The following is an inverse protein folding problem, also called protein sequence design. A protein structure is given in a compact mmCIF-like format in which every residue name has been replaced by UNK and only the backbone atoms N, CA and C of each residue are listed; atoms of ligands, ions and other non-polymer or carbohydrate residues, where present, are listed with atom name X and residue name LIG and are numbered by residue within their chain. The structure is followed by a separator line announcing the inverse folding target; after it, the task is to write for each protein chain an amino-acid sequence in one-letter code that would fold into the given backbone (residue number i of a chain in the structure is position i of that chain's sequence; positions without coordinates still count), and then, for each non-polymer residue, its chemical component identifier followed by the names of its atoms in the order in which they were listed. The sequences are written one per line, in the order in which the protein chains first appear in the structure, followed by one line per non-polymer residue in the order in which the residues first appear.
data_IF_481809461311
#
_entry.id   IF_481809461311
#
_cell.length_a   1.000
_cell.length_b   1.000
_cell.length_c   1.000
_cell.angle_alpha   90.00
_cell.angle_beta   90.00
_cell.angle_gamma   90.00
#
_symmetry.space_group_name_H-M   'P 1'
#
loop_
_entity.id
_entity.type
_entity.pdbx_description
1 polymer ?
#
# COMPACT_ATOMS: atom_id res chain seq x y z
N UNK A 1 -80.72 -44.50 -8.73
CA UNK A 1 -78.99 -44.57 -9.05
C UNK A 1 -77.80 -44.10 -7.65
N UNK A 2 -77.73 -44.66 -6.59
CA UNK A 2 -76.87 -44.53 -5.80
C UNK A 2 -75.54 -45.51 -5.81
N UNK A 3 -74.78 -43.78 -6.01
CA UNK A 3 -73.21 -44.03 -6.35
C UNK A 3 -72.56 -45.05 -5.19
N UNK A 4 -71.98 -46.37 -4.93
CA UNK A 4 -71.22 -46.60 -3.43
C UNK A 4 -69.71 -46.06 -3.67
N UNK A 5 -69.78 -45.07 -2.47
CA UNK A 5 -68.54 -44.45 -1.68
C UNK A 5 -67.98 -45.55 -1.49
N UNK A 6 -67.16 -45.55 -2.58
CA UNK A 6 -65.56 -46.83 -1.79
C UNK A 6 -64.92 -46.31 -0.99
N UNK A 7 -64.90 -46.86 0.22
CA UNK A 7 -64.24 -46.83 1.96
C UNK A 7 -62.91 -47.50 1.56
N UNK A 8 -62.63 -47.44 0.46
CA UNK A 8 -61.33 -48.70 0.57
C UNK A 8 -59.91 -47.46 0.69
N UNK A 9 -60.09 -46.57 0.43
CA UNK A 9 -58.70 -45.54 0.83
C UNK A 9 -58.61 -44.45 1.65
N UNK A 10 -59.16 -45.09 2.77
CA UNK A 10 -58.80 -43.95 4.16
C UNK A 10 -57.57 -44.71 4.75
N UNK A 11 -56.61 -43.85 4.67
CA UNK A 11 -55.12 -44.30 5.31
C UNK A 11 -54.93 -44.55 6.56
N UNK A 12 -55.09 -45.53 7.23
CA UNK A 12 -54.63 -45.72 8.39
C UNK A 12 -54.21 -45.22 9.38
N UNK A 13 -54.32 -44.33 10.40
CA UNK A 13 -53.84 -43.69 11.28
C UNK A 13 -52.65 -43.51 11.58
N UNK A 14 -51.63 -44.71 11.51
CA UNK A 14 -50.15 -45.12 11.51
C UNK A 14 -49.93 -44.61 9.69
N UNK A 15 -50.16 -44.73 9.12
CA UNK A 15 -50.01 -43.92 7.46
C UNK A 15 -49.92 -42.61 7.56
N UNK A 16 -50.69 -41.73 8.12
CA UNK A 16 -50.91 -40.35 8.16
C UNK A 16 -50.22 -40.09 9.45
N UNK A 17 -49.87 -40.64 10.40
CA UNK A 17 -48.52 -40.29 11.37
C UNK A 17 -47.71 -40.11 10.25
N UNK A 18 -46.96 -41.03 9.54
CA UNK A 18 -45.73 -41.59 9.22
C UNK A 18 -45.54 -40.60 8.15
N UNK A 19 -46.97 -40.13 7.13
CA UNK A 19 -46.06 -39.09 6.59
C UNK A 19 -46.43 -37.34 6.82
N UNK A 20 -47.06 -37.44 7.83
CA UNK A 20 -46.81 -36.20 8.63
C UNK A 20 -45.39 -35.60 8.88
N UNK A 21 -44.74 -37.10 9.83
CA UNK A 21 -43.39 -37.02 10.04
C UNK A 21 -42.39 -36.99 9.16
N UNK A 22 -42.56 -37.76 7.73
CA UNK A 22 -41.72 -37.61 6.90
C UNK A 22 -41.52 -36.12 6.06
N UNK A 23 -42.97 -35.48 6.15
CA UNK A 23 -42.88 -34.19 5.55
C UNK A 23 -42.44 -32.95 6.99
N UNK A 24 -42.55 -33.64 8.44
CA UNK A 24 -41.95 -32.57 8.99
C UNK A 24 -40.38 -32.64 8.77
N UNK A 25 -40.11 -33.68 8.74
CA UNK A 25 -38.26 -34.16 8.72
C UNK A 25 -37.91 -33.53 7.67
N UNK A 26 -38.94 -33.88 6.18
CA UNK A 26 -38.27 -33.12 5.12
C UNK A 26 -38.53 -31.55 5.51
N UNK A 27 -39.06 -31.19 6.01
CA UNK A 27 -39.19 -29.50 6.20
C UNK A 27 -38.11 -29.06 6.93
N UNK A 28 -37.46 -29.62 7.85
CA UNK A 28 -36.31 -29.20 8.73
C UNK A 28 -34.83 -28.88 8.07
N UNK A 29 -35.24 -29.96 7.29
CA UNK A 29 -34.03 -30.44 6.27
C UNK A 29 -33.82 -29.39 5.37
N UNK A 30 -34.91 -28.92 4.84
CA UNK A 30 -34.94 -27.98 3.83
C UNK A 30 -34.38 -26.68 4.19
N UNK A 31 -34.84 -26.45 5.52
CA UNK A 31 -35.08 -24.61 6.40
C UNK A 31 -33.16 -25.06 6.75
N UNK A 32 -32.68 -26.31 7.05
CA UNK A 32 -31.15 -26.31 7.37
C UNK A 32 -30.52 -25.77 5.71
N UNK A 33 -30.80 -26.36 4.96
CA UNK A 33 -30.44 -26.17 3.79
C UNK A 33 -30.05 -25.61 3.52
N UNK A 34 -31.59 -24.03 3.37
CA UNK A 34 -31.50 -23.07 3.56
C UNK A 34 -30.73 -21.87 3.57
N UNK A 35 -30.52 -22.39 5.45
CA UNK A 35 -29.10 -21.58 6.20
C UNK A 35 -27.97 -21.71 5.78
N UNK A 36 -27.84 -22.76 5.48
CA UNK A 36 -26.19 -23.23 5.23
C UNK A 36 -26.01 -22.49 3.50
N UNK A 37 -26.50 -22.77 2.39
CA UNK A 37 -26.28 -21.79 1.97
C UNK A 37 -26.10 -20.03 1.68
N UNK A 38 -27.56 -19.64 2.27
CA UNK A 38 -27.01 -18.31 3.04
C UNK A 38 -25.89 -17.92 3.50
N UNK A 39 -25.73 -18.86 4.53
CA UNK A 39 -24.43 -18.27 5.13
C UNK A 39 -23.19 -18.56 4.40
N UNK A 40 -23.44 -19.51 3.53
CA UNK A 40 -22.53 -19.90 2.54
C UNK A 40 -21.47 -18.70 1.83
N UNK A 41 -22.87 -17.95 1.07
CA UNK A 41 -23.23 -17.03 0.14
C UNK A 41 -22.53 -15.85 0.64
N UNK A 42 -23.43 -15.33 2.08
CA UNK A 42 -22.39 -14.29 3.07
C UNK A 42 -21.22 -14.20 2.85
N UNK A 43 -21.06 -15.33 3.39
CA UNK A 43 -18.90 -15.68 3.71
C UNK A 43 -18.46 -15.34 2.56
N UNK A 44 -18.51 -15.69 1.49
CA UNK A 44 -17.98 -15.87 0.26
C UNK A 44 -17.95 -14.26 -0.34
N UNK A 45 -19.35 -13.37 0.04
CA UNK A 45 -19.50 -11.93 -0.16
C UNK A 45 -18.62 -11.16 0.87
N UNK A 46 -18.65 -11.53 2.04
CA UNK A 46 -17.69 -10.90 3.13
C UNK A 46 -16.63 -11.08 2.93
N UNK A 47 -16.02 -12.29 2.30
CA UNK A 47 -14.45 -12.18 2.29
C UNK A 47 -14.19 -11.25 0.89
N UNK A 48 -14.79 -11.81 -0.36
CA UNK A 48 -14.60 -10.44 -1.41
C UNK A 48 -14.19 -9.37 -1.35
N UNK A 49 -15.51 -8.64 0.07
CA UNK A 49 -15.47 -7.16 -0.18
C UNK A 49 -14.24 -7.33 0.91
N UNK A 50 -14.23 -7.64 1.80
CA UNK A 50 -12.79 -7.21 3.04
C UNK A 50 -11.34 -7.13 2.37
N UNK A 51 -10.84 -8.36 1.35
CA UNK A 51 -10.25 -8.41 0.15
C UNK A 51 -9.81 -6.84 -0.61
N UNK A 52 -10.96 -6.65 -1.23
CA UNK A 52 -10.72 -5.76 -1.89
C UNK A 52 -11.10 -4.31 -0.88
N UNK A 53 -11.42 -4.20 -0.13
CA UNK A 53 -11.13 -2.87 0.85
C UNK A 53 -9.74 -2.94 1.43
N UNK A 54 -9.09 -4.51 2.07
CA UNK A 54 -7.68 -4.19 2.56
C UNK A 54 -6.85 -3.52 1.20
N UNK A 55 -6.95 -4.20 0.11
CA UNK A 55 -5.82 -3.72 -1.11
C UNK A 55 -6.24 -2.43 -1.59
N UNK A 56 -7.64 -1.68 -1.51
CA UNK A 56 -7.76 -0.39 -1.27
C UNK A 56 -6.80 0.22 -0.40
N UNK A 57 -7.05 -0.21 0.72
CA UNK A 57 -6.04 0.78 2.12
C UNK A 57 -4.62 0.50 1.94
N UNK A 58 -4.52 -0.61 1.45
CA UNK A 58 -2.65 -0.44 1.04
C UNK A 58 -2.55 0.39 -0.42
N UNK A 59 -2.99 0.54 -1.40
CA UNK A 59 -2.79 1.82 -2.27
C UNK A 59 -2.78 2.89 -1.26
N UNK A 60 -3.92 3.40 -0.86
CA UNK A 60 -3.80 4.34 -0.27
C UNK A 60 -2.80 4.97 0.37
N UNK A 61 -2.46 4.27 1.58
CA UNK A 61 -1.12 4.44 2.13
C UNK A 61 -0.19 4.26 1.46
N UNK A 62 0.44 3.65 0.71
CA UNK A 62 1.17 3.93 -1.33
C UNK A 62 0.95 5.17 -1.41
N UNK A 63 0.04 5.75 -2.15
CA UNK A 63 0.13 6.70 -2.43
C UNK A 63 0.08 7.80 -1.70
N UNK A 64 -0.49 7.85 -0.32
CA UNK A 64 -0.37 8.72 0.73
C UNK A 64 1.24 9.38 1.43
N UNK A 65 1.98 7.75 1.11
CA UNK A 65 3.24 7.92 1.30
C UNK A 65 4.42 8.41 0.40
N UNK A 66 4.03 8.45 -0.84
CA UNK A 66 4.37 8.51 -2.39
C UNK A 66 4.38 10.17 -2.15
N UNK A 67 3.78 10.70 -2.60
CA UNK A 67 2.73 12.14 -1.95
C UNK A 67 3.27 12.63 -0.77
N UNK A 68 3.64 12.31 0.24
CA UNK A 68 3.93 13.03 1.18
C UNK A 68 6.07 13.06 0.78
N UNK A 69 6.54 11.94 0.08
CA UNK A 69 7.79 12.21 0.01
C UNK A 69 7.90 13.30 -0.82
N UNK A 70 7.28 13.31 -1.75
CA UNK A 70 7.25 14.57 -2.96
C UNK A 70 7.24 15.59 -2.50
N UNK A 71 5.99 15.91 -1.66
CA UNK A 71 6.00 17.13 -1.18
C UNK A 71 7.13 17.98 -0.16
N UNK A 72 8.15 16.39 0.72
CA UNK A 72 9.42 17.02 0.99
C UNK A 72 10.04 17.34 0.36
N UNK A 73 10.02 16.63 -1.28
CA UNK A 73 11.36 17.24 -1.82
C UNK A 73 10.88 18.51 -2.33
N UNK A 74 9.49 18.45 -2.64
CA UNK A 74 9.31 19.54 -3.94
C UNK A 74 10.17 20.97 -2.14
N UNK A 75 9.41 20.90 -1.21
CA UNK A 75 9.85 22.23 -0.30
C UNK A 75 11.06 22.24 -0.03
N UNK A 76 12.13 21.36 -0.30
CA UNK A 76 13.13 21.45 0.16
C UNK A 76 14.37 21.63 -1.03
N UNK A 77 13.96 21.19 -2.13
CA UNK A 77 14.81 21.47 -3.55
C UNK A 77 14.64 22.65 -4.31
N UNK A 78 13.34 23.30 -4.33
CA UNK A 78 12.92 24.34 -5.25
C UNK A 78 12.68 25.37 -3.96
N UNK A 79 13.72 25.89 -3.42
CA UNK A 79 14.25 27.08 -2.76
C UNK A 79 15.50 27.46 -2.76
N UNK A 80 15.27 29.12 -2.68
CA UNK A 80 16.56 29.68 -3.06
C UNK A 80 17.89 29.66 -2.07
N UNK A 81 17.57 29.52 -0.67
CA UNK A 81 19.06 29.11 -0.08
C UNK A 81 19.08 27.57 -0.30
N UNK A 82 18.58 26.63 -0.70
CA UNK A 82 18.82 25.31 -1.11
C UNK A 82 19.77 25.58 -2.02
N UNK A 83 19.38 26.35 -3.05
CA UNK A 83 20.14 26.90 -3.93
C UNK A 83 21.77 27.37 -4.23
N UNK A 84 21.25 28.41 -3.09
CA UNK A 84 22.46 29.16 -2.94
C UNK A 84 23.83 28.23 -2.10
N UNK A 85 23.28 27.40 -1.23
CA UNK A 85 24.12 26.80 0.16
C UNK A 85 24.99 25.54 -0.86
N UNK A 86 24.13 24.46 -1.90
CA UNK A 86 24.39 23.93 -2.35
C UNK A 86 25.40 24.04 -3.72
N UNK A 87 25.26 25.34 -4.55
CA UNK A 87 25.96 25.70 -5.66
C UNK A 87 27.42 26.35 -5.02
N UNK A 88 27.47 26.49 -3.81
CA UNK A 88 28.70 27.36 -3.09
C UNK A 88 30.12 26.50 -3.47
N UNK A 89 31.16 26.90 -4.12
CA UNK A 89 32.34 26.32 -3.92
C UNK A 89 32.69 25.04 -2.71
N UNK A 90 32.23 25.67 -1.65
CA UNK A 90 32.11 24.49 -0.90
C UNK A 90 31.23 24.87 0.43
N UNK A 91 30.78 22.92 0.55
CA UNK A 91 29.14 23.26 1.16
C UNK A 91 29.51 23.53 2.44
N UNK A 92 28.66 24.01 2.97
CA UNK A 92 28.05 23.69 4.80
C UNK A 92 27.89 23.08 5.42
N UNK A 93 28.58 22.02 5.94
CA UNK A 93 28.26 20.73 6.16
C UNK A 93 27.00 21.27 7.61
N UNK A 94 27.13 22.32 8.46
CA UNK A 94 26.12 22.15 9.23
C UNK A 94 24.81 23.12 8.96
N UNK A 95 25.07 23.90 8.25
CA UNK A 95 24.03 24.23 7.15
C UNK A 95 22.93 22.77 6.63
N UNK A 96 23.29 22.03 6.01
CA UNK A 96 23.06 20.83 5.43
C UNK A 96 22.21 19.62 6.17
N UNK A 97 23.31 19.82 7.27
CA UNK A 97 23.49 18.99 8.64
C UNK A 97 21.84 19.49 9.36
N UNK A 98 21.34 20.39 9.89
CA UNK A 98 20.62 21.42 10.43
C UNK A 98 18.78 21.42 9.76
N UNK A 99 19.22 21.43 7.98
CA UNK A 99 18.42 21.79 7.25
C UNK A 99 17.74 20.34 6.92
N UNK A 100 18.75 19.05 6.70
CA UNK A 100 18.55 18.36 6.05
C UNK A 100 18.52 16.80 6.88
N UNK A 101 19.68 17.16 7.36
CA UNK A 101 20.47 15.67 8.07
C UNK A 101 19.64 15.60 9.16
N UNK A 102 18.84 16.41 9.78
CA UNK A 102 18.20 16.07 11.53
C UNK A 102 16.86 15.36 10.98
N UNK A 103 16.24 15.25 9.96
CA UNK A 103 15.03 15.32 9.77
C UNK A 103 14.48 13.60 10.47
N UNK A 104 15.07 12.63 10.43
CA UNK A 104 14.89 11.56 11.20
C UNK A 104 14.44 11.90 12.58
N UNK A 105 15.78 12.58 13.30
CA UNK A 105 16.09 12.67 14.55
C UNK A 105 14.81 13.69 15.51
N UNK A 106 14.48 14.39 14.83
CA UNK A 106 13.18 15.55 15.13
C UNK A 106 11.76 14.95 14.79
N UNK A 107 11.68 14.65 13.69
CA UNK A 107 10.01 14.66 13.56
C UNK A 107 10.04 13.12 12.63
N UNK A 108 11.17 11.91 12.69
CA UNK A 108 10.93 10.93 12.28
C UNK A 108 9.75 11.08 10.57
N UNK A 109 10.98 12.35 9.74
CA UNK A 109 10.41 12.40 8.45
C UNK A 109 10.77 11.17 7.40
N UNK A 110 12.16 11.53 7.42
CA UNK A 110 12.70 10.42 6.62
C UNK A 110 14.04 9.74 7.26
N UNK A 111 14.30 8.48 6.31
CA UNK A 111 15.44 8.04 7.18
C UNK A 111 16.76 9.03 6.31
N UNK A 112 16.50 9.42 5.43
CA UNK A 112 18.04 9.65 4.66
C UNK A 112 17.53 10.49 3.76
N UNK A 113 18.98 11.52 3.36
CA UNK A 113 18.87 12.80 2.52
C UNK A 113 20.29 12.86 1.64
N UNK A 114 20.09 12.98 0.69
CA UNK A 114 21.22 13.05 0.04
C UNK A 114 21.54 14.28 -1.06
N UNK A 115 22.28 14.91 -0.81
CA UNK A 115 23.02 16.11 -2.41
C UNK A 115 23.72 15.02 -3.34
N UNK A 116 23.75 14.99 -4.39
CA UNK A 116 24.08 14.28 -5.28
C UNK A 116 24.34 15.10 -6.41
N UNK A 117 25.79 15.24 -6.92
CA UNK A 117 26.36 15.59 -8.83
C UNK A 117 25.49 15.37 -9.72
N UNK A 118 26.63 16.24 -10.62
CA UNK A 118 25.42 15.97 -12.06
C UNK A 118 25.76 14.48 -12.26
N UNK A 119 26.96 13.81 -11.97
CA UNK A 119 27.23 12.57 -12.42
C UNK A 119 26.91 11.20 -11.59
N UNK A 120 25.21 11.61 -10.02
CA UNK A 120 25.15 11.01 -9.08
C UNK A 120 25.90 10.32 -8.14
N UNK A 121 27.12 11.34 -7.65
CA UNK A 121 27.78 11.11 -7.04
C UNK A 121 27.17 11.57 -5.52
N UNK A 122 27.38 10.99 -4.33
CA UNK A 122 26.84 11.95 -2.68
C UNK A 122 27.78 12.79 -2.64
N UNK A 123 27.77 14.37 -2.83
CA UNK A 123 28.39 15.12 -2.28
C UNK A 123 28.51 15.38 -1.17
N UNK A 124 26.91 15.04 -0.25
CA UNK A 124 26.95 15.27 0.94
C UNK A 124 25.30 14.21 1.14
N UNK A 125 25.32 13.61 2.61
CA UNK A 125 24.16 12.53 2.83
C UNK A 125 24.56 12.40 4.27
N UNK A 126 22.63 12.44 4.75
CA UNK A 126 22.59 11.95 6.49
C UNK A 126 21.64 10.74 6.19
N UNK A 127 21.87 9.99 7.07
CA UNK A 127 21.41 8.35 6.85
C UNK A 127 20.84 8.39 8.64
N UNK A 128 19.97 8.06 8.92
CA UNK A 128 18.74 8.05 10.29
C UNK A 128 20.09 9.10 11.28
N UNK A 129 20.21 10.56 10.75
CA UNK A 129 20.68 11.98 11.57
C UNK A 129 22.01 11.34 11.61
N UNK A 130 22.82 10.57 11.05
CA UNK A 130 24.07 10.18 10.89
C UNK A 130 24.83 10.43 9.68
N UNK A 131 26.22 11.13 9.34
CA UNK A 131 26.66 11.35 8.60
C UNK A 131 27.29 10.24 7.60
N UNK A 132 26.56 10.41 6.34
CA UNK A 132 26.82 9.18 5.24
C UNK A 132 28.14 9.58 4.55
N UNK A 133 28.76 8.20 5.19
CA UNK A 133 30.55 8.87 4.25
C UNK A 133 30.98 7.77 3.18
N UNK A 134 29.65 7.18 2.75
CA UNK A 134 30.06 6.67 0.86
C UNK A 134 29.59 7.80 0.08
N UNK A 135 30.99 7.59 -0.76
CA UNK A 135 30.78 8.60 -1.90
C UNK A 135 29.43 8.03 -3.45
N UNK A 136 28.72 6.77 -3.14
CA UNK A 136 28.24 6.17 -3.91
C UNK A 136 26.93 5.98 -3.06
N UNK A 137 25.69 5.15 -4.02
CA UNK A 137 24.32 4.76 -3.39
C UNK A 137 24.59 3.01 -3.64
N UNK A 138 25.53 2.76 -3.71
CA UNK A 138 25.69 1.19 -4.00
C UNK A 138 25.07 0.73 -2.62
N UNK A 139 25.65 1.49 -1.62
CA UNK A 139 24.69 0.79 -0.50
C UNK A 139 23.32 0.44 -0.20
N UNK A 140 22.44 1.12 -0.67
CA UNK A 140 20.91 0.65 -1.18
C UNK A 140 20.60 -0.08 -2.18
N UNK A 141 21.60 -0.71 -2.91
CA UNK A 141 21.65 -1.72 -3.92
C UNK A 141 21.39 -1.24 -5.30
N UNK A 142 20.88 -2.00 -6.20
CA UNK A 142 20.75 -2.11 -7.61
C UNK A 142 19.46 -1.08 -7.87
N UNK A 143 18.30 -1.82 -7.25
CA UNK A 143 17.40 -1.02 -7.94
C UNK A 143 17.54 0.29 -7.50
N UNK A 144 17.77 1.02 -6.70
CA UNK A 144 17.51 2.30 -5.96
C UNK A 144 18.43 2.97 -6.97
N UNK A 145 19.75 2.79 -7.32
CA UNK A 145 20.81 2.95 -8.32
C UNK A 145 19.90 3.15 -9.95
N UNK A 146 19.53 2.06 -10.33
CA UNK A 146 18.65 1.94 -11.58
C UNK A 146 17.59 3.35 -12.14
N UNK A 147 16.70 3.31 -10.79
CA UNK A 147 15.95 4.59 -10.62
C UNK A 147 16.40 5.60 -10.30
N UNK A 148 17.89 5.90 -9.63
CA UNK A 148 18.09 7.39 -9.79
C UNK A 148 18.93 7.55 -11.29
N UNK A 149 19.38 6.83 -12.12
CA UNK A 149 20.21 7.10 -13.44
C UNK A 149 18.67 7.23 -14.24
N UNK A 150 17.48 6.65 -13.95
CA UNK A 150 16.68 6.27 -14.96
C UNK A 150 15.51 7.73 -14.47
N UNK A 151 15.44 8.66 -13.46
CA UNK A 151 14.69 9.43 -13.33
C UNK A 151 15.57 10.86 -13.32
N UNK A 152 16.86 11.13 -13.20
CA UNK A 152 17.76 11.92 -12.79
C UNK A 152 18.14 12.68 -14.63
N UNK A 153 18.08 11.60 -15.15
CA UNK A 153 18.12 11.57 -17.21
C UNK A 153 16.65 12.32 -17.26
N UNK A 154 15.51 12.08 -16.54
CA UNK A 154 14.13 12.42 -16.98
C UNK A 154 14.02 14.00 -17.00
N UNK A 155 14.59 14.40 -15.82
CA UNK A 155 14.05 15.90 -15.55
C UNK A 155 14.23 17.00 -16.51
N UNK A 156 14.15 16.81 -17.64
CA UNK A 156 14.15 18.02 -18.24
C UNK A 156 12.71 18.09 -18.34
N UNK A 157 12.17 19.36 -18.09
CA UNK A 157 11.08 19.83 -18.44
C UNK A 157 10.11 20.20 -16.89
N UNK A 158 8.78 20.45 -17.21
CA UNK A 158 7.99 20.88 -15.91
C UNK A 158 7.71 20.45 -14.61
N UNK A 159 7.86 18.83 -14.58
CA UNK A 159 8.57 17.91 -13.95
C UNK A 159 9.91 17.66 -13.16
N UNK A 160 10.29 18.86 -12.09
CA UNK A 160 11.57 18.82 -11.27
C UNK A 160 11.29 17.73 -10.24
N UNK A 161 10.63 16.83 -9.95
CA UNK A 161 10.46 15.98 -8.77
C UNK A 161 9.74 14.59 -8.95
N UNK A 162 10.90 13.47 -8.80
CA UNK A 162 9.82 12.17 -8.76
C UNK A 162 9.49 11.85 -7.68
N UNK A 163 9.08 11.10 -7.31
CA UNK A 163 8.73 10.45 -6.36
C UNK A 163 7.77 8.99 -6.75
N UNK A 164 8.62 7.88 -5.59
CA UNK A 164 7.83 6.56 -5.85
C UNK A 164 8.56 5.43 -4.56
N UNK A 165 8.92 4.31 -5.14
CA UNK A 165 8.68 2.88 -4.04
C UNK A 165 9.82 2.23 -5.22
N UNK A 166 10.77 1.76 -4.09
CA UNK A 166 12.11 0.72 -4.58
C UNK A 166 12.08 -0.11 -3.68
N UNK A 167 12.93 -0.97 -4.27
CA UNK A 167 13.58 -1.73 -3.55
C UNK A 167 15.14 -1.52 -3.13
N UNK A 168 15.44 -1.95 -1.70
CA UNK A 168 16.51 -1.98 -1.17
C UNK A 168 16.84 -3.01 -0.76
N UNK A 169 18.32 -2.86 -0.31
CA UNK A 169 18.82 -4.15 0.45
C UNK A 169 18.60 -4.20 1.76
N UNK A 170 18.14 -2.87 2.19
CA UNK A 170 16.89 -3.09 3.85
C UNK A 170 15.42 -2.97 3.32
N UNK A 171 15.13 -3.34 2.00
CA UNK A 171 13.44 -3.53 2.43
C UNK A 171 12.79 -2.72 1.04
N UNK A 172 11.76 -2.05 1.26
CA UNK A 172 11.21 -1.51 0.21
C UNK A 172 11.35 -0.14 1.02
N UNK A 173 11.93 0.82 -0.22
CA UNK A 173 11.94 2.58 0.15
C UNK A 173 10.83 3.26 -0.32
N UNK A 174 10.03 4.44 -0.07
CA UNK A 174 9.88 5.60 -0.77
C UNK A 174 10.86 6.41 -0.59
N UNK A 175 10.95 6.93 -2.30
CA UNK A 175 11.78 7.58 -2.51
C UNK A 175 11.69 9.25 -3.29
N UNK A 176 11.94 10.30 -2.83
CA UNK A 176 11.54 11.26 -3.45
C UNK A 176 13.49 11.90 -4.35
N UNK A 177 12.55 12.46 -5.46
CA UNK A 177 14.10 12.73 -6.54
C UNK A 177 13.50 14.14 -6.79
N UNK A 178 14.26 15.18 -6.57
CA UNK A 178 14.04 16.53 -7.15
C UNK A 178 15.77 17.29 -7.17
N UNK A 179 15.42 18.15 -8.45
CA UNK A 179 16.60 19.22 -8.96
C UNK A 179 16.28 20.28 -8.40
N UNK A 180 17.72 20.40 -7.27
CA UNK A 180 17.97 21.79 -6.69
C UNK A 180 18.29 22.77 -7.79
N UNK A 181 16.88 24.19 -7.87
CA UNK A 181 16.94 25.22 -8.74
C UNK A 181 16.51 26.25 -8.37
#
# INVERSE_FOLDING_TARGET
MYRTLSWRNIPTARTLFAMVFIAGIGLIISIVALLYLSLHLISTKTNEIDEHRSALSVQGAIQTSVNRVSSLVLDNAVWDDAVHETYRPTLDPNWLYNTWGAGFKINNLYDGTFVLDEHFNVIWGSFQSQPFKETNLDFFGKGFKGLINQYGQALPGDKNIYAGITRTRNGIAFIGIGLIR
#
